data_IF_165417146105
#
_entry.id   IF_165417146105
#
_cell.length_a   1.000
_cell.length_b   1.000
_cell.length_c   1.000
_cell.angle_alpha   90.00
_cell.angle_beta   90.00
_cell.angle_gamma   90.00
#
_symmetry.space_group_name_H-M   'P 1'
#
loop_
_entity.id
_entity.type
_entity.pdbx_description
1 polymer ?
#
# COMPACT_ATOMS: atom_id res chain seq x y z
N UNK A 1 -4.46 -59.59 -7.92
CA UNK A 1 -3.54 -59.25 -7.39
C UNK A 1 -3.62 -57.71 -8.23
N UNK A 2 -4.26 -56.47 -7.80
CA UNK A 2 -4.98 -55.38 -8.49
C UNK A 2 -4.02 -54.46 -7.78
N UNK A 3 -3.14 -53.89 -9.12
CA UNK A 3 -2.43 -52.33 -8.71
C UNK A 3 -3.33 -51.12 -8.40
N UNK A 4 -3.15 -50.56 -7.64
CA UNK A 4 -4.18 -49.10 -7.58
C UNK A 4 -3.76 -48.29 -8.59
N UNK A 5 -5.14 -47.09 -9.24
CA UNK A 5 -3.89 -46.23 -9.93
C UNK A 5 -4.19 -44.70 -9.29
N UNK A 6 -3.49 -44.32 -9.39
CA UNK A 6 -2.57 -42.98 -8.73
C UNK A 6 -3.19 -41.76 -9.25
N UNK A 7 -3.95 -41.33 -9.31
CA UNK A 7 -4.15 -39.98 -9.40
C UNK A 7 -3.65 -38.94 -9.45
N UNK A 8 -3.25 -38.11 -10.88
CA UNK A 8 -2.54 -37.00 -10.90
C UNK A 8 -3.45 -36.06 -10.40
N UNK A 9 -2.81 -35.13 -9.66
CA UNK A 9 -3.51 -33.64 -9.10
C UNK A 9 -3.19 -32.81 -10.14
N UNK A 10 -3.61 -32.28 -11.09
CA UNK A 10 -3.37 -31.08 -11.98
C UNK A 10 -2.88 -30.15 -11.32
N UNK A 11 -1.73 -29.20 -11.22
CA UNK A 11 -2.05 -28.00 -10.54
C UNK A 11 -2.21 -27.14 -11.99
N UNK A 12 -3.48 -26.75 -12.10
CA UNK A 12 -3.73 -25.44 -12.91
C UNK A 12 -3.24 -23.92 -12.59
N UNK A 13 -2.08 -24.10 -12.99
CA UNK A 13 -1.01 -22.77 -13.08
C UNK A 13 -1.81 -21.53 -13.39
N UNK A 14 -3.01 -20.90 -13.40
CA UNK A 14 -3.22 -19.80 -13.99
C UNK A 14 -1.88 -18.46 -14.50
N UNK A 15 -1.62 -18.72 -15.19
CA UNK A 15 -0.79 -17.69 -15.60
C UNK A 15 -1.54 -16.14 -15.92
N UNK A 16 -0.93 -15.49 -14.82
CA UNK A 16 -1.76 -13.96 -14.71
C UNK A 16 -0.55 -13.14 -16.00
N UNK A 17 -1.26 -12.57 -17.20
CA UNK A 17 -0.23 -12.26 -18.42
C UNK A 17 -0.49 -10.66 -18.02
N UNK A 18 0.71 -9.90 -17.44
CA UNK A 18 0.95 -8.86 -17.56
C UNK A 18 0.40 -8.18 -19.17
N UNK A 19 -0.62 -7.09 -18.80
CA UNK A 19 -1.08 -6.00 -20.02
C UNK A 19 -0.63 -4.87 -19.70
N UNK A 20 0.34 -4.42 -20.31
CA UNK A 20 1.07 -3.42 -20.30
C UNK A 20 0.44 -2.19 -21.56
N UNK A 21 -0.47 -1.44 -20.50
CA UNK A 21 -1.59 -0.46 -21.30
C UNK A 21 -0.55 0.88 -21.73
N UNK A 22 -0.06 0.55 -23.05
CA UNK A 22 0.70 1.56 -23.42
C UNK A 22 -0.24 2.36 -24.19
N UNK A 23 -0.60 3.62 -24.03
CA UNK A 23 -1.13 5.22 -24.63
C UNK A 23 -0.58 5.36 -25.80
N UNK A 24 -1.28 4.74 -26.60
CA UNK A 24 -1.18 5.45 -27.99
C UNK A 24 -2.12 6.63 -28.30
N UNK A 25 -1.30 7.84 -29.00
CA UNK A 25 -1.30 8.76 -29.11
C UNK A 25 -1.85 9.32 -30.28
N UNK A 26 -3.56 9.36 -30.75
CA UNK A 26 -3.85 9.60 -31.72
C UNK A 26 -3.46 11.64 -32.52
N UNK A 27 -3.13 11.80 -33.28
CA UNK A 27 -3.10 13.33 -33.19
C UNK A 27 -3.92 13.31 -34.61
N UNK A 28 -4.91 14.16 -34.98
CA UNK A 28 -5.63 14.45 -36.23
C UNK A 28 -5.27 16.29 -35.96
N UNK A 29 -5.04 16.73 -37.19
CA UNK A 29 -4.57 18.03 -37.56
C UNK A 29 -6.01 19.01 -37.99
N UNK A 30 -5.84 19.88 -37.65
CA UNK A 30 -6.26 21.22 -38.58
C UNK A 30 -6.70 22.29 -38.02
N UNK A 31 -5.92 23.25 -38.17
CA UNK A 31 -5.98 24.63 -38.68
C UNK A 31 -7.51 25.02 -38.46
N UNK A 32 -7.71 26.30 -38.10
CA UNK A 32 -6.88 27.53 -38.35
C UNK A 32 -7.30 28.79 -37.22
N UNK A 33 -6.27 29.89 -37.32
CA UNK A 33 -6.04 31.32 -36.24
C UNK A 33 -7.68 32.22 -36.56
N UNK A 34 -7.20 33.61 -35.76
CA UNK A 34 -7.46 34.01 -34.59
C UNK A 34 -8.59 34.99 -34.00
N UNK A 35 -8.29 35.36 -33.14
CA UNK A 35 -8.22 36.51 -32.60
C UNK A 35 -8.90 36.78 -30.63
N UNK A 36 -7.84 37.93 -30.28
CA UNK A 36 -8.44 38.93 -29.24
C UNK A 36 -8.67 38.20 -28.03
N UNK A 37 -8.03 38.15 -26.83
CA UNK A 37 -8.11 38.86 -25.69
C UNK A 37 -8.46 39.11 -24.52
N UNK A 38 -8.34 37.98 -23.57
CA UNK A 38 -8.65 38.70 -22.10
C UNK A 38 -7.99 37.20 -21.15
N UNK A 39 -6.87 38.06 -20.68
CA UNK A 39 -6.28 37.40 -19.44
C UNK A 39 -6.79 37.31 -18.33
N UNK A 40 -7.63 36.05 -18.13
CA UNK A 40 -8.38 35.58 -17.07
C UNK A 40 -7.18 34.75 -16.13
N UNK A 41 -6.02 35.38 -15.62
CA UNK A 41 -5.26 34.66 -14.63
C UNK A 41 -5.98 33.56 -14.08
N UNK A 42 -5.55 32.06 -14.29
CA UNK A 42 -6.27 31.11 -13.27
C UNK A 42 -5.68 31.40 -11.99
N UNK A 43 -7.05 31.85 -11.26
CA UNK A 43 -7.00 31.66 -9.54
C UNK A 43 -6.08 30.75 -9.31
N UNK A 44 -4.93 30.60 -9.12
CA UNK A 44 -4.27 29.79 -7.79
C UNK A 44 -4.83 28.78 -7.37
N UNK A 45 -5.15 27.79 -7.06
CA UNK A 45 -6.46 27.07 -5.67
C UNK A 45 -5.38 27.47 -4.96
N UNK A 46 -5.04 28.14 -3.91
CA UNK A 46 -4.95 28.56 -2.47
C UNK A 46 -4.27 26.90 -1.96
N UNK A 47 -3.24 26.45 -2.60
CA UNK A 47 -3.11 24.91 -1.89
C UNK A 47 -2.61 25.49 -0.13
N UNK A 48 -3.10 24.70 0.83
CA UNK A 48 -3.41 25.11 2.26
C UNK A 48 -1.78 24.33 2.55
N UNK A 49 -0.83 25.32 1.90
CA UNK A 49 0.48 25.10 2.26
C UNK A 49 1.13 25.89 3.76
N UNK A 50 0.46 25.28 4.53
CA UNK A 50 0.16 26.06 6.11
C UNK A 50 -0.36 25.34 7.10
N UNK A 51 -0.01 24.07 7.17
CA UNK A 51 0.00 23.53 8.16
C UNK A 51 1.27 22.83 8.76
N UNK A 52 1.89 23.21 9.55
CA UNK A 52 3.74 23.14 10.10
C UNK A 52 3.25 21.47 10.48
N UNK A 53 3.48 20.89 9.72
CA UNK A 53 3.18 19.12 10.05
C UNK A 53 4.60 18.48 10.29
N UNK A 54 5.25 19.54 11.09
CA UNK A 54 7.14 18.97 11.15
C UNK A 54 6.96 17.97 12.28
N UNK A 55 6.75 16.37 11.85
CA UNK A 55 6.71 15.53 13.20
C UNK A 55 5.49 14.63 13.45
N UNK A 56 4.30 15.28 12.22
CA UNK A 56 3.09 14.59 12.75
C UNK A 56 2.63 13.20 11.37
N UNK A 57 2.82 12.36 11.17
CA UNK A 57 2.21 11.59 10.70
C UNK A 57 1.08 11.94 10.31
N UNK A 58 0.27 12.07 8.98
CA UNK A 58 -0.85 12.24 8.49
C UNK A 58 -1.95 10.95 8.33
N UNK A 59 -2.91 10.63 7.96
CA UNK A 59 -3.40 9.67 7.69
C UNK A 59 -4.79 10.39 6.27
N UNK A 60 -4.21 9.28 5.25
CA UNK A 60 -5.40 9.30 3.99
C UNK A 60 -6.86 9.18 4.34
N UNK A 61 -7.80 9.47 2.79
CA UNK A 61 -8.82 8.64 3.09
C UNK A 61 -8.78 7.62 2.69
N UNK A 62 -9.66 6.56 3.13
CA UNK A 62 -9.58 5.00 2.97
C UNK A 62 -9.31 4.98 1.68
N UNK A 63 -8.42 4.15 1.07
CA UNK A 63 -8.46 3.80 -0.46
C UNK A 63 -9.45 2.19 -1.04
N UNK A 64 -9.85 3.16 -2.21
CA UNK A 64 -11.10 2.36 -2.88
C UNK A 64 -10.65 1.15 -2.65
N UNK A 65 -9.59 0.67 -3.08
CA UNK A 65 -9.33 -1.08 -3.51
C UNK A 65 -8.65 -1.64 -2.14
N UNK A 66 -8.37 -1.39 -1.12
CA UNK A 66 -7.87 -2.27 0.18
C UNK A 66 -8.96 -1.39 1.52
N UNK A 67 -9.77 -0.74 1.38
CA UNK A 67 -10.41 -0.02 2.31
C UNK A 67 -9.48 0.68 3.31
N UNK A 68 -8.03 0.64 3.32
CA UNK A 68 -7.24 0.67 4.10
C UNK A 68 -6.51 2.12 3.75
N UNK A 69 -6.08 2.96 5.44
CA UNK A 69 -6.05 4.46 5.57
C UNK A 69 -4.41 4.51 5.10
N UNK A 70 -3.91 5.12 3.95
CA UNK A 70 -2.54 5.33 3.96
C UNK A 70 -2.03 6.38 4.88
N UNK A 71 -0.84 5.83 5.58
CA UNK A 71 -0.12 6.73 6.44
C UNK A 71 0.75 7.37 5.60
N UNK A 72 0.73 8.69 5.99
CA UNK A 72 1.96 9.69 5.05
C UNK A 72 2.74 10.26 6.02
N UNK A 73 4.21 9.58 6.26
CA UNK A 73 4.95 9.88 6.85
C UNK A 73 5.81 11.26 7.17
N UNK A 74 5.39 11.87 7.63
CA UNK A 74 6.17 13.38 7.90
C UNK A 74 7.78 14.07 8.01
N UNK A 75 8.13 12.14 8.99
CA UNK A 75 9.32 12.38 9.10
C UNK A 75 10.65 12.73 7.77
N UNK A 76 10.25 13.53 7.44
CA UNK A 76 11.48 14.70 6.53
C UNK A 76 12.63 13.92 7.32
N UNK A 77 13.71 13.43 6.76
CA UNK A 77 14.91 13.89 7.09
C UNK A 77 15.13 14.95 7.34
N UNK A 78 16.35 15.69 8.20
CA UNK A 78 16.54 16.72 8.83
C UNK A 78 18.06 17.24 7.81
N UNK A 79 17.66 17.19 6.04
CA UNK A 79 18.50 18.09 5.32
C UNK A 79 18.38 19.23 5.89
N UNK A 80 19.54 19.33 6.40
CA UNK A 80 19.79 21.25 6.42
C UNK A 80 20.45 20.92 4.99
N UNK A 81 20.33 21.83 4.39
CA UNK A 81 20.55 22.12 3.21
C UNK A 81 22.05 23.18 3.60
N UNK A 82 23.05 22.53 3.43
CA UNK A 82 23.69 23.75 3.21
C UNK A 82 23.64 24.68 2.24
N UNK A 83 23.74 25.86 2.69
CA UNK A 83 23.43 26.55 1.43
C UNK A 83 24.69 27.53 0.30
N UNK A 84 25.52 26.41 -0.01
CA UNK A 84 26.42 26.62 -0.76
C UNK A 84 27.58 25.60 -1.45
N UNK A 85 26.62 24.57 -1.62
CA UNK A 85 27.29 22.99 -2.13
C UNK A 85 26.37 22.26 -2.39
N UNK A 86 26.78 21.75 -4.16
CA UNK A 86 25.57 20.40 -4.14
C UNK A 86 26.03 18.93 -3.60
N UNK A 87 27.17 19.15 -2.95
CA UNK A 87 27.61 18.14 -2.13
C UNK A 87 27.75 18.70 -0.97
N UNK A 88 26.73 18.76 0.09
CA UNK A 88 27.39 19.21 1.46
C UNK A 88 28.04 17.83 2.45
N UNK A 89 29.22 18.76 2.76
CA UNK A 89 29.51 17.68 3.61
C UNK A 89 29.16 17.32 4.73
N UNK A 90 27.87 17.57 5.00
CA UNK A 90 26.95 16.57 6.18
C UNK A 90 26.22 15.81 5.50
N UNK A 91 26.34 15.36 3.95
CA UNK A 91 25.90 14.16 3.51
C UNK A 91 26.72 13.24 3.40
N UNK A 92 27.98 13.40 4.22
CA UNK A 92 29.36 12.35 4.12
C UNK A 92 29.23 11.97 5.56
N UNK A 93 28.96 10.89 6.30
CA UNK A 93 28.50 10.29 7.80
C UNK A 93 29.93 9.91 8.06
N UNK A 94 30.60 11.54 9.07
CA UNK A 94 32.08 11.65 9.76
C UNK A 94 32.30 10.33 10.63
N UNK A 95 32.19 8.84 10.19
CA UNK A 95 32.73 8.01 11.24
C UNK A 95 32.13 7.37 12.77
N UNK A 96 31.33 8.42 13.35
CA UNK A 96 30.89 8.63 14.61
C UNK A 96 29.39 7.78 14.85
N UNK A 97 29.43 7.44 16.05
CA UNK A 97 28.03 7.35 16.63
C UNK A 97 26.37 7.53 16.03
N UNK A 98 27.15 8.45 15.51
CA UNK A 98 25.91 9.20 14.93
C UNK A 98 25.36 9.20 13.46
N UNK A 99 26.61 8.70 12.67
CA UNK A 99 26.39 8.03 10.92
C UNK A 99 25.15 6.88 11.26
N UNK A 100 25.73 6.20 12.67
CA UNK A 100 25.40 4.38 12.63
C UNK A 100 23.89 4.91 13.49
N UNK A 101 23.20 5.51 14.17
CA UNK A 101 22.43 6.35 15.04
C UNK A 101 21.06 6.60 13.49
N UNK A 102 21.67 7.52 12.81
CA UNK A 102 20.92 7.99 11.66
C UNK A 102 20.54 6.99 10.47
N UNK A 103 21.77 6.16 9.96
CA UNK A 103 21.35 4.69 9.36
C UNK A 103 20.13 3.96 9.62
N UNK A 104 20.35 4.04 11.47
CA UNK A 104 19.40 3.21 11.84
C UNK A 104 17.90 3.71 11.63
N UNK A 105 18.05 4.71 12.00
CA UNK A 105 16.48 5.46 11.33
C UNK A 105 16.29 5.56 10.84
N UNK A 106 16.64 5.50 9.84
CA UNK A 106 16.68 5.43 8.05
C UNK A 106 15.90 4.34 8.25
N UNK A 107 16.92 3.62 8.48
CA UNK A 107 16.48 1.75 8.27
C UNK A 107 15.20 1.46 8.52
N UNK A 108 14.50 1.96 9.94
CA UNK A 108 13.69 1.32 10.65
C UNK A 108 12.26 2.38 10.04
N UNK A 109 12.52 3.86 9.32
CA UNK A 109 11.62 4.51 8.50
C UNK A 109 11.32 4.06 6.89
N UNK A 110 12.17 3.22 6.39
CA UNK A 110 11.75 2.76 4.95
C UNK A 110 11.14 1.03 5.37
N UNK A 111 11.55 0.84 6.58
CA UNK A 111 10.72 -0.52 7.08
C UNK A 111 9.46 -0.09 7.28
N UNK A 112 8.92 0.45 8.06
CA UNK A 112 7.66 0.77 8.48
C UNK A 112 6.69 1.10 6.92
N UNK A 113 7.25 1.77 6.26
CA UNK A 113 6.67 2.41 4.91
C UNK A 113 6.54 1.56 4.26
N UNK A 114 7.68 0.22 3.78
CA UNK A 114 7.38 -1.03 3.10
C UNK A 114 6.72 -1.88 3.79
N UNK A 115 6.15 -2.36 5.18
CA UNK A 115 5.53 -2.60 5.65
C UNK A 115 3.92 -2.57 5.61
N UNK A 116 3.66 -0.85 5.84
CA UNK A 116 1.96 -0.71 4.99
C UNK A 116 2.25 -0.83 3.99
N UNK A 117 2.69 -0.59 2.83
CA UNK A 117 2.59 -0.83 1.64
C UNK A 117 2.71 -2.53 1.38
N UNK A 118 3.13 -3.36 1.68
CA UNK A 118 2.61 -4.86 1.79
C UNK A 118 1.45 -5.17 2.48
N UNK A 119 1.01 -4.77 3.14
CA UNK A 119 -0.34 -4.58 3.50
C UNK A 119 -1.05 -4.22 2.95
N UNK A 120 -1.41 -3.44 2.35
CA UNK A 120 -2.11 -2.27 1.66
C UNK A 120 -2.64 -3.11 0.25
N UNK A 121 -1.09 -3.79 -0.40
CA UNK A 121 -1.23 -4.36 -1.86
C UNK A 121 -1.91 -6.44 -1.27
N UNK A 122 -1.62 -6.90 0.02
CA UNK A 122 -2.38 -7.95 0.18
C UNK A 122 -3.90 -7.63 0.42
N UNK A 123 -4.39 -6.38 1.39
CA UNK A 123 -5.67 -6.05 1.29
C UNK A 123 -6.55 -5.98 -0.32
N UNK A 124 -5.60 -5.29 -1.23
CA UNK A 124 -5.87 -4.41 -2.30
C UNK A 124 -6.30 -5.60 -3.64
N UNK A 125 -5.43 -7.23 -3.53
CA UNK A 125 -5.73 -7.86 -3.72
C UNK A 125 -6.36 -8.90 -3.69
N UNK A 126 -6.77 -8.72 -2.28
CA UNK A 126 -7.68 -9.83 -2.09
C UNK A 126 -9.10 -9.63 -2.28
N UNK A 127 -9.40 -8.20 -1.86
CA UNK A 127 -10.84 -7.31 -2.01
C UNK A 127 -10.65 -7.66 -3.58
N UNK A 128 -9.75 -7.35 -4.60
CA UNK A 128 -10.39 -7.13 -5.95
C UNK A 128 -10.98 -8.86 -6.37
N UNK A 129 -9.92 -9.59 -5.57
CA UNK A 129 -10.29 -11.25 -5.93
C UNK A 129 -11.88 -11.83 -5.75
N UNK A 130 -12.02 -10.69 -4.47
CA UNK A 130 -13.47 -11.37 -3.51
C UNK A 130 -14.11 -10.95 -4.39
N UNK A 131 -14.43 -9.61 -4.82
CA UNK A 131 -15.35 -8.76 -5.63
C UNK A 131 -15.31 -9.63 -7.24
N UNK A 132 -14.23 -10.04 -7.36
CA UNK A 132 -14.55 -10.56 -9.17
C UNK A 132 -15.13 -11.74 -8.55
N UNK A 133 -14.47 -12.71 -8.05
CA UNK A 133 -15.32 -14.12 -7.72
C UNK A 133 -16.43 -13.85 -7.03
N UNK A 134 -17.21 -13.36 -6.33
CA UNK A 134 -19.24 -12.72 -5.76
C UNK A 134 -19.28 -12.19 -7.05
N UNK A 135 -19.02 -11.22 -7.87
CA UNK A 135 -19.73 -10.67 -9.20
C UNK A 135 -20.04 -12.00 -9.95
N UNK A 136 -19.04 -13.07 -10.49
CA UNK A 136 -19.04 -13.64 -10.98
C UNK A 136 -20.02 -14.84 -10.72
N UNK A 137 -20.05 -15.61 -9.20
CA UNK A 137 -21.02 -16.50 -8.76
C UNK A 137 -22.61 -15.79 -9.42
N UNK A 138 -22.38 -14.44 -8.92
CA UNK A 138 -23.78 -13.74 -8.87
C UNK A 138 -24.32 -13.64 -9.87
N UNK A 139 -23.24 -13.90 -11.65
CA UNK A 139 -23.94 -13.42 -12.83
C UNK A 139 -24.17 -14.95 -13.47
N UNK A 140 -24.06 -15.82 -12.93
CA UNK A 140 -24.30 -17.41 -13.10
C UNK A 140 -26.21 -17.28 -12.56
N UNK A 141 -26.55 -16.58 -11.86
CA UNK A 141 -27.72 -16.07 -11.44
C UNK A 141 -28.83 -16.10 -12.93
N UNK A 142 -29.99 -16.54 -12.96
CA UNK A 142 -30.96 -16.01 -13.54
C UNK A 142 -31.31 -14.55 -13.41
N UNK A 143 -31.52 -13.72 -14.21
CA UNK A 143 -31.70 -12.57 -14.11
C UNK A 143 -33.16 -12.27 -13.39
N UNK A 144 -33.35 -11.86 -12.59
CA UNK A 144 -34.11 -11.57 -11.09
C UNK A 144 -35.25 -11.03 -12.04
N UNK A 145 -36.24 -11.58 -11.90
CA UNK A 145 -37.58 -10.67 -12.08
C UNK A 145 -38.08 -9.05 -12.00
N UNK A 146 -38.58 -8.75 -12.68
CA UNK A 146 -38.93 -7.02 -12.73
C UNK A 146 -40.48 -6.73 -11.64
N UNK A 147 -40.53 -6.48 -10.48
CA UNK A 147 -39.25 -6.23 -9.47
C UNK A 147 -39.19 -7.66 -9.13
N UNK A 148 -38.01 -8.07 -8.27
CA UNK A 148 -37.43 -8.67 -7.64
C UNK A 148 -38.57 -9.98 -6.98
N UNK A 149 -38.98 -10.92 -7.20
CA UNK A 149 -39.68 -11.99 -6.39
C UNK A 149 -38.91 -12.55 -4.54
N UNK A 150 -39.63 -12.63 -3.68
CA UNK A 150 -39.20 -13.17 -2.94
C UNK A 150 -38.29 -14.16 -2.50
N UNK A 151 -38.88 -15.06 -4.02
CA UNK A 151 -37.94 -16.30 -4.15
C UNK A 151 -36.00 -16.10 -4.82
N UNK A 152 -36.40 -15.20 -5.74
CA UNK A 152 -35.41 -14.21 -6.19
C UNK A 152 -34.52 -13.45 -5.49
N UNK A 153 -35.06 -13.43 -4.49
CA UNK A 153 -33.68 -12.45 -2.92
C UNK A 153 -33.20 -13.78 -2.11
N UNK A 154 -34.04 -14.90 -2.38
CA UNK A 154 -33.62 -15.89 -0.89
C UNK A 154 -32.45 -16.81 -2.15
N UNK A 155 -32.74 -17.05 -3.08
CA UNK A 155 -31.98 -17.37 -4.01
C UNK A 155 -30.37 -16.77 -3.96
N UNK A 156 -30.81 -15.30 -4.27
CA UNK A 156 -29.52 -14.62 -3.89
C UNK A 156 -28.67 -14.48 -2.98
N UNK A 157 -29.07 -14.87 -1.77
CA UNK A 157 -28.76 -15.12 -0.19
C UNK A 157 -28.37 -16.15 0.09
N UNK A 158 -28.72 -17.51 -0.88
CA UNK A 158 -28.56 -18.78 -0.21
C UNK A 158 -26.99 -18.80 -0.83
N UNK A 159 -26.98 -18.24 -2.20
CA UNK A 159 -25.73 -18.34 -3.47
C UNK A 159 -24.39 -17.17 -2.42
N UNK A 160 -24.66 -16.40 -1.74
CA UNK A 160 -24.24 -15.11 -0.91
C UNK A 160 -23.50 -16.04 0.13
N UNK A 161 -24.18 -16.33 1.22
CA UNK A 161 -23.98 -17.26 1.85
C UNK A 161 -22.84 -18.68 1.68
N UNK A 162 -23.53 -19.42 0.67
CA UNK A 162 -22.31 -20.34 -0.01
C UNK A 162 -21.24 -19.77 -0.17
N UNK A 163 -20.62 -18.63 -0.76
CA UNK A 163 -19.86 -18.05 -1.43
C UNK A 163 -18.84 -17.25 -0.66
N UNK A 164 -19.77 -16.77 0.95
CA UNK A 164 -18.70 -16.48 1.57
C UNK A 164 -17.85 -17.85 2.68
N UNK A 165 -18.69 -18.99 2.80
CA UNK A 165 -18.13 -20.07 3.78
C UNK A 165 -16.83 -20.76 2.56
N UNK A 166 -17.23 -21.01 1.42
CA UNK A 166 -16.20 -21.63 0.64
C UNK A 166 -15.03 -20.42 0.35
N UNK A 167 -15.29 -19.15 0.24
CA UNK A 167 -14.38 -18.01 -0.18
C UNK A 167 -13.45 -18.06 1.45
N UNK A 168 -13.58 -18.50 2.59
CA UNK A 168 -12.72 -18.01 3.81
C UNK A 168 -12.29 -19.64 3.79
N UNK A 169 -12.84 -20.86 3.51
CA UNK A 169 -12.14 -21.70 3.38
C UNK A 169 -10.97 -22.00 2.63
N UNK A 170 -11.30 -21.38 1.41
CA UNK A 170 -10.03 -21.60 0.09
C UNK A 170 -9.08 -20.47 0.36
N UNK A 171 -9.45 -19.28 1.21
CA UNK A 171 -8.56 -18.01 1.53
C UNK A 171 -7.89 -18.22 2.96
N UNK A 172 -8.00 -19.21 3.59
CA UNK A 172 -7.49 -19.14 5.08
C UNK A 172 -5.78 -19.31 5.30
N UNK A 173 -5.98 -20.36 4.38
CA UNK A 173 -4.28 -20.66 4.48
C UNK A 173 -3.72 -19.15 3.79
N UNK A 174 -4.12 -18.89 2.74
CA UNK A 174 -3.02 -17.17 2.53
C UNK A 174 -3.23 -16.54 3.52
N UNK A 175 -4.36 -16.21 4.42
CA UNK A 175 -4.48 -15.25 5.28
C UNK A 175 -3.33 -16.00 6.40
N UNK A 176 -3.30 -17.06 6.53
CA UNK A 176 -2.21 -17.65 7.75
C UNK A 176 -1.11 -17.33 7.37
N UNK A 177 -0.74 -17.34 5.85
CA UNK A 177 0.97 -17.12 5.74
C UNK A 177 0.97 -16.23 5.75
N UNK A 178 0.33 -15.06 5.23
CA UNK A 178 0.33 -13.39 5.34
C UNK A 178 0.59 -13.00 6.72
N UNK A 179 -0.34 -13.79 7.26
CA UNK A 179 -0.53 -12.61 9.11
C UNK A 179 1.03 -13.11 9.83
N UNK A 180 1.55 -14.62 9.19
CA UNK A 180 3.17 -14.84 9.68
C UNK A 180 4.38 -13.89 9.41
N UNK A 181 3.74 -13.70 7.66
CA UNK A 181 5.14 -12.89 7.19
C UNK A 181 5.09 -11.50 7.62
N UNK A 182 3.45 -10.81 8.03
CA UNK A 182 3.45 -9.45 8.17
C UNK A 182 3.97 -9.32 9.80
N UNK A 183 3.52 -10.27 10.64
CA UNK A 183 4.25 -9.91 12.28
C UNK A 183 5.86 -10.25 11.74
N UNK A 184 6.53 -10.90 11.17
CA UNK A 184 8.06 -10.87 11.24
C UNK A 184 8.96 -9.74 10.96
N UNK A 185 8.12 -9.00 9.93
CA UNK A 185 8.46 -7.54 9.59
C UNK A 185 8.36 -6.81 10.89
N UNK A 186 7.01 -6.62 11.45
CA UNK A 186 6.54 -6.29 12.31
C UNK A 186 7.07 -6.17 13.47
N UNK A 187 7.70 -7.29 13.93
CA UNK A 187 8.83 -7.82 15.19
C UNK A 187 10.40 -7.42 14.94
N UNK A 188 10.52 -7.12 13.40
CA UNK A 188 11.97 -6.36 13.00
C UNK A 188 11.74 -5.15 13.13
N UNK A 189 10.78 -5.00 12.42
CA UNK A 189 10.75 -3.23 12.86
C UNK A 189 10.72 -2.80 13.94
N UNK A 190 10.01 -3.48 15.01
CA UNK A 190 9.93 -2.89 16.87
C UNK A 190 11.50 -3.38 17.07
N UNK A 191 12.53 -4.33 16.49
CA UNK A 191 13.90 -4.82 17.46
C UNK A 191 14.91 -3.13 17.38
N UNK A 192 14.84 -2.38 15.58
CA UNK A 192 15.43 -1.64 15.37
C UNK A 192 14.80 -0.51 16.04
N UNK A 193 13.63 0.02 16.29
CA UNK A 193 13.21 1.02 17.06
C UNK A 193 13.86 0.61 18.34
N UNK A 194 13.79 -0.63 19.05
CA UNK A 194 14.10 -0.56 20.66
C UNK A 194 16.05 -0.60 20.18
N UNK A 195 16.89 -0.69 19.37
CA UNK A 195 18.17 -0.04 19.41
C UNK A 195 17.92 0.92 19.17
N UNK A 196 17.71 1.92 18.54
CA UNK A 196 17.62 3.55 18.25
C UNK A 196 17.19 3.96 19.59
N UNK A 197 16.19 3.79 20.11
CA UNK A 197 16.31 4.16 21.82
C UNK A 197 16.74 4.29 22.39
N UNK A 198 17.31 2.82 22.72
CA UNK A 198 18.56 2.47 23.74
C UNK A 198 19.69 3.11 23.64
N UNK A 199 20.05 3.53 22.22
CA UNK A 199 21.15 4.18 21.70
C UNK A 199 21.68 5.69 21.98
N UNK A 200 20.09 6.35 21.68
CA UNK A 200 19.30 7.81 22.14
C UNK A 200 19.54 7.74 23.57
N UNK A 201 19.21 6.95 24.46
CA UNK A 201 19.26 6.91 25.85
C UNK A 201 20.93 6.76 26.31
N UNK A 202 21.69 6.00 26.20
CA UNK A 202 23.18 6.13 26.36
C UNK A 202 23.88 7.31 25.93
N UNK A 203 23.54 7.98 24.73
CA UNK A 203 24.05 9.30 24.43
C UNK A 203 23.47 10.18 25.56
N UNK A 204 22.24 10.23 25.50
CA UNK A 204 21.84 11.35 26.68
C UNK A 204 22.42 11.24 27.83
N UNK A 205 22.97 10.44 28.43
CA UNK A 205 22.90 9.90 29.92
C UNK A 205 24.77 10.33 29.84
N UNK A 206 25.59 10.11 28.75
CA UNK A 206 27.04 10.52 28.29
C UNK A 206 27.31 12.05 28.31
N UNK A 207 26.21 12.24 27.75
CA UNK A 207 25.83 13.93 27.53
C UNK A 207 26.12 15.37 28.72
N UNK A 208 25.40 14.24 29.75
CA UNK A 208 24.53 14.87 31.56
C UNK A 208 25.97 15.11 32.41
N UNK A 209 26.96 13.52 32.10
CA UNK A 209 28.05 13.13 32.78
C UNK A 209 29.10 14.66 33.12
N UNK A 210 29.13 15.01 31.70
CA UNK A 210 30.44 15.83 31.42
C UNK A 210 30.18 17.43 31.19
N UNK A 211 29.34 17.71 31.84
CA UNK A 211 29.03 19.01 31.97
C UNK A 211 28.81 18.95 33.83
#
# INVERSE_FOLDING_TARGET
>A
MTRPRTLQAGYNRIQYAFVSTSSEAASSSSSSAPSSSSSSIPRRRRSNAEIPSSGIDLVAPPDPQSNIRPIIYASKPSINPSTNSPYSASEFPTGSSDARLENMELEWRLRRERVDLMNHRFWATTNLTFEAQKAYRLSLLPPPSNPPTQEDERKREDILTQFYADWQIANQERQIRWVKQWWREVWAGIKIQGKIYFLRALRSSSRSKNS
#
